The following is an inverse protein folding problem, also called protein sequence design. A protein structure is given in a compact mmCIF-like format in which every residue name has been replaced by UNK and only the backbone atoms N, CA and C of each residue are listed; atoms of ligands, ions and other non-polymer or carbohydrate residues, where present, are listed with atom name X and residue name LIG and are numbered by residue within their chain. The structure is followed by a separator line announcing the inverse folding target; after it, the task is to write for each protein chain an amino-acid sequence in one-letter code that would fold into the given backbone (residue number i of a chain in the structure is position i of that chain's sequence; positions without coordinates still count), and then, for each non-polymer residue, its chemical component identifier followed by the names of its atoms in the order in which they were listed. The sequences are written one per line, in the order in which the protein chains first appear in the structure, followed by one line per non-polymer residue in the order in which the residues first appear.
data_IF_945277392576
#
_entry.id   IF_945277392576
#
_cell.length_a   1.000
_cell.length_b   1.000
_cell.length_c   1.000
_cell.angle_alpha   90.00
_cell.angle_beta   90.00
_cell.angle_gamma   90.00
#
_symmetry.space_group_name_H-M   'P 1'
#
loop_
_entity.id
_entity.type
_entity.pdbx_description
1 polymer ?
#
# COMPACT_ATOMS: atom_id res chain seq x y z
N UNK A 1 5.60 -1.24 -2.89
CA UNK A 1 4.99 0.39 -2.94
C UNK A 1 5.84 1.11 -3.15
N UNK A 2 5.35 2.37 -3.92
CA UNK A 2 6.00 3.68 -4.44
C UNK A 2 5.32 4.47 -3.63
N UNK A 3 6.50 5.43 -2.97
CA UNK A 3 5.84 6.30 -1.86
C UNK A 3 6.03 7.44 -2.35
N UNK A 4 7.18 7.60 -3.38
CA UNK A 4 8.31 8.57 -3.95
C UNK A 4 8.77 8.44 -5.10
N UNK A 5 8.67 10.00 -5.92
CA UNK A 5 8.66 9.96 -7.53
C UNK A 5 10.22 9.40 -8.05
N UNK A 6 10.94 9.52 -7.04
CA UNK A 6 12.32 9.21 -7.83
C UNK A 6 11.95 7.62 -7.35
N UNK A 7 11.39 6.72 -6.76
CA UNK A 7 11.24 5.40 -6.83
C UNK A 7 10.63 4.98 -8.00
N UNK A 8 9.95 5.71 -9.03
CA UNK A 8 8.99 5.44 -9.90
C UNK A 8 9.66 4.75 -11.03
N UNK A 9 11.07 4.87 -11.48
CA UNK A 9 11.85 4.32 -12.58
C UNK A 9 12.38 3.19 -12.36
N UNK A 10 13.00 3.31 -10.57
CA UNK A 10 13.52 1.70 -10.65
C UNK A 10 12.42 0.76 -10.15
N UNK A 11 11.53 1.18 -10.05
CA UNK A 11 10.29 0.48 -9.32
C UNK A 11 9.69 -0.48 -10.94
N UNK A 12 9.29 0.19 -12.21
CA UNK A 12 8.92 0.08 -12.89
C UNK A 12 10.02 -0.95 -13.44
N UNK A 13 11.42 -0.32 -13.68
CA UNK A 13 12.48 -1.51 -13.86
C UNK A 13 12.96 -2.36 -13.50
N UNK A 14 12.32 -2.71 -12.43
CA UNK A 14 12.38 -3.84 -11.38
C UNK A 14 10.75 -4.95 -12.32
N UNK A 15 10.16 -4.17 -12.31
CA UNK A 15 8.68 -4.85 -12.73
C UNK A 15 9.13 -5.70 -14.10
N UNK A 16 9.87 -4.67 -15.23
CA UNK A 16 10.23 -4.94 -16.33
C UNK A 16 10.77 -6.00 -16.17
N UNK A 17 12.00 -6.28 -15.49
CA UNK A 17 12.54 -7.29 -15.59
C UNK A 17 12.52 -8.82 -14.77
N UNK A 18 11.52 -8.28 -14.01
CA UNK A 18 11.09 -9.89 -13.32
C UNK A 18 9.73 -10.17 -15.21
N UNK A 19 9.15 -9.32 -15.20
CA UNK A 19 7.90 -9.75 -16.36
C UNK A 19 8.84 -10.33 -17.55
N UNK A 20 9.95 -9.72 -17.62
CA UNK A 20 11.27 -9.86 -18.80
C UNK A 20 11.59 -11.92 -18.63
N UNK A 21 11.80 -11.99 -17.30
CA UNK A 21 11.99 -13.61 -17.11
C UNK A 21 11.23 -14.10 -16.68
N UNK A 22 10.02 -13.85 -15.84
CA UNK A 22 9.06 -14.31 -15.39
C UNK A 22 7.66 -13.53 -15.78
N UNK A 23 7.22 -13.91 -17.05
CA UNK A 23 5.57 -13.23 -17.12
C UNK A 23 4.75 -13.70 -16.63
N UNK A 24 4.50 -15.28 -16.15
CA UNK A 24 3.68 -15.81 -15.48
C UNK A 24 3.38 -14.92 -13.85
N UNK A 25 4.55 -14.36 -13.12
CA UNK A 25 4.12 -13.54 -11.69
C UNK A 25 3.28 -12.19 -12.04
N UNK A 26 2.20 -12.11 -11.62
CA UNK A 26 1.34 -10.70 -11.44
C UNK A 26 2.68 -10.16 -10.85
N UNK A 27 2.32 -8.40 -10.97
CA UNK A 27 2.50 -7.44 -10.61
C UNK A 27 1.88 -6.71 -10.29
N UNK A 28 1.41 -6.36 -8.59
CA UNK A 28 1.04 -5.12 -8.63
C UNK A 28 1.92 -4.30 -7.86
N UNK A 29 1.25 -2.68 -8.09
CA UNK A 29 2.31 -1.58 -7.28
C UNK A 29 1.24 -0.76 -6.68
N UNK A 30 1.22 -0.31 -5.48
CA UNK A 30 1.02 0.34 -4.37
C UNK A 30 1.84 1.55 -4.13
N UNK A 31 1.44 2.43 -3.74
CA UNK A 31 1.50 3.44 -2.61
C UNK A 31 1.40 5.10 -2.93
N UNK A 32 1.74 6.05 -2.28
CA UNK A 32 1.01 7.51 -2.35
C UNK A 32 1.16 8.16 -3.78
N UNK A 33 1.99 7.40 -4.33
CA UNK A 33 2.65 8.58 -5.53
C UNK A 33 1.38 7.36 -6.42
N UNK A 34 0.68 6.24 -6.38
CA UNK A 34 -0.04 6.36 -7.88
C UNK A 34 -1.22 6.77 -6.91
N UNK A 35 -1.92 6.39 -5.95
CA UNK A 35 -3.02 6.89 -5.44
C UNK A 35 -3.14 8.97 -5.70
N UNK A 36 -2.27 9.52 -5.38
CA UNK A 36 -2.05 10.95 -6.49
C UNK A 36 -2.99 11.15 -7.59
N UNK A 37 -2.40 9.89 -8.61
CA UNK A 37 -2.22 9.37 -9.79
C UNK A 37 -3.19 8.72 -10.60
N UNK A 38 -4.34 8.60 -9.50
CA UNK A 38 -5.52 7.76 -9.96
C UNK A 38 -6.28 8.48 -11.08
N UNK A 39 -6.80 9.91 -11.36
CA UNK A 39 -7.82 10.11 -12.17
C UNK A 39 -6.73 9.74 -13.57
N UNK A 40 -5.23 10.35 -13.36
CA UNK A 40 -4.23 9.88 -14.86
C UNK A 40 -3.79 8.81 -15.25
N UNK A 41 -4.33 7.43 -14.10
CA UNK A 41 -3.82 6.16 -14.02
C UNK A 41 -4.99 5.77 -15.13
N UNK A 42 -6.42 6.30 -15.29
CA UNK A 42 -7.73 5.79 -15.63
C UNK A 42 -7.55 6.74 -17.25
N UNK A 43 -7.19 7.83 -17.35
CA UNK A 43 -7.37 8.23 -18.63
C UNK A 43 -6.03 8.24 -19.41
N UNK A 44 -5.00 7.74 -18.58
CA UNK A 44 -3.90 8.12 -20.11
C UNK A 44 -2.96 6.75 -18.93
N UNK A 45 -3.38 6.17 -18.09
CA UNK A 45 -2.56 5.37 -17.61
C UNK A 45 -1.74 3.52 -18.36
N UNK A 46 -2.78 3.58 -19.49
CA UNK A 46 -2.66 2.48 -20.03
C UNK A 46 -1.11 1.60 -20.50
N UNK A 47 -0.58 2.86 -20.93
CA UNK A 47 1.11 2.40 -20.94
C UNK A 47 1.71 1.80 -19.86
N UNK A 48 1.55 1.98 -18.72
CA UNK A 48 1.97 1.30 -17.56
C UNK A 48 2.20 -0.26 -17.45
N UNK A 49 0.44 -0.69 -17.93
CA UNK A 49 0.37 -1.53 -17.91
C UNK A 49 1.17 -2.85 -18.66
N UNK A 50 2.25 -2.27 -19.48
CA UNK A 50 3.28 -3.34 -19.84
C UNK A 50 4.16 -3.20 -19.55
N UNK A 51 4.59 -2.84 -18.20
CA UNK A 51 5.44 -3.41 -16.57
C UNK A 51 4.85 -4.12 -15.46
N UNK A 52 3.43 -3.82 -15.76
CA UNK A 52 2.69 -4.45 -14.37
C UNK A 52 1.32 -4.76 -14.69
N UNK A 53 0.87 -6.07 -14.03
CA UNK A 53 -0.68 -5.88 -14.12
C UNK A 53 -1.61 -5.33 -13.35
N UNK A 54 -1.70 -4.55 -12.24
CA UNK A 54 -2.39 -4.00 -11.59
C UNK A 54 -1.78 -2.52 -10.71
N UNK A 55 -2.73 -1.84 -10.42
CA UNK A 55 -2.38 -0.78 -9.13
C UNK A 55 -3.34 -1.09 -8.11
N UNK A 56 -2.96 -0.95 -6.59
CA UNK A 56 -3.78 -0.78 -5.60
C UNK A 56 -3.38 0.72 -5.09
N UNK A 57 -4.55 1.38 -5.14
CA UNK A 57 -4.34 2.75 -4.72
C UNK A 57 -5.02 3.02 -3.15
N UNK A 58 -4.95 4.01 -2.73
CA UNK A 58 -5.44 4.33 -1.03
C UNK A 58 -4.76 3.12 -0.77
N UNK A 59 -5.44 2.79 0.23
CA UNK A 59 -5.59 1.75 1.57
C UNK A 59 -5.23 0.45 0.95
N UNK A 60 -4.51 -0.05 1.25
CA UNK A 60 -4.00 -1.63 0.41
C UNK A 60 -4.28 -2.90 1.34
N UNK A 61 -4.12 -3.06 2.96
CA UNK A 61 -4.25 -3.88 3.76
C UNK A 61 -5.39 -5.41 3.24
N UNK A 62 -6.59 -4.81 2.61
CA UNK A 62 -7.71 -5.68 2.71
C UNK A 62 -7.64 -5.78 1.21
N UNK A 63 -7.57 -4.66 0.14
CA UNK A 63 -7.39 -4.78 -1.14
C UNK A 63 -6.21 -5.58 -1.82
N UNK A 64 -4.83 -6.27 -1.06
CA UNK A 64 -3.98 -6.76 -1.06
C UNK A 64 -4.19 -8.18 -1.10
N UNK A 65 -4.89 -8.18 0.12
CA UNK A 65 -5.22 -9.72 0.38
C UNK A 65 -6.54 -9.90 -0.62
N UNK A 66 -7.61 -9.67 -1.16
CA UNK A 66 -8.66 -9.92 -1.74
C UNK A 66 -7.79 -9.95 -3.22
N UNK A 67 -7.01 -9.13 -3.60
CA UNK A 67 -5.88 -9.39 -4.91
C UNK A 67 -5.15 -11.02 -5.09
N UNK A 68 -4.95 -11.54 -4.00
CA UNK A 68 -4.02 -12.59 -3.68
C UNK A 68 -4.90 -13.96 -3.76
N UNK A 69 -6.14 -13.63 -3.03
CA UNK A 69 -7.47 -14.69 -3.28
C UNK A 69 -7.75 -14.94 -4.59
N UNK A 70 -8.42 -13.34 -4.99
CA UNK A 70 -8.76 -13.95 -6.26
C UNK A 70 -7.79 -14.26 -7.67
N UNK A 71 -6.65 -14.24 -7.36
CA UNK A 71 -5.07 -14.71 -8.32
C UNK A 71 -5.54 -16.28 -8.03
N UNK A 72 -5.61 -16.77 -6.72
CA UNK A 72 -5.95 -18.22 -6.26
C UNK A 72 -6.82 -19.14 -6.07
N UNK A 73 -8.15 -18.13 -6.64
CA UNK A 73 -9.21 -18.48 -7.24
C UNK A 73 -10.25 -18.29 -8.26
N UNK A 74 -11.11 -17.61 -8.44
CA UNK A 74 -11.71 -17.57 -9.33
C UNK A 74 -11.29 -16.53 -10.81
N UNK A 75 -10.53 -15.56 -10.07
CA UNK A 75 -10.04 -14.76 -10.87
C UNK A 75 -10.44 -13.02 -11.45
N UNK A 76 -11.46 -13.18 -10.42
CA UNK A 76 -12.83 -12.14 -10.61
C UNK A 76 -11.75 -10.88 -9.88
N UNK A 77 -11.16 -9.68 -11.05
CA UNK A 77 -10.44 -8.47 -9.91
C UNK A 77 -11.99 -7.87 -10.24
N UNK A 78 -12.89 -7.29 -10.56
CA UNK A 78 -13.65 -6.69 -9.83
C UNK A 78 -13.80 -6.64 -8.33
N UNK A 79 -13.80 -7.95 -7.92
CA UNK A 79 -13.72 -7.90 -6.42
C UNK A 79 -13.23 -7.53 -5.62
N UNK A 80 -11.68 -7.29 -6.11
CA UNK A 80 -10.90 -6.54 -5.13
C UNK A 80 -10.89 -4.98 -5.25
N UNK A 81 -11.38 -4.58 -3.83
CA UNK A 81 -11.19 -2.97 -3.83
C UNK A 81 -10.38 -2.51 -3.84
N UNK A 82 -10.04 -0.92 -4.47
CA UNK A 82 -9.16 -0.16 -4.64
C UNK A 82 -7.94 -0.38 -5.24
N UNK A 83 -8.57 -1.38 -6.61
CA UNK A 83 -7.72 -1.97 -7.60
C UNK A 83 -7.73 -1.48 -9.04
N UNK A 84 -7.12 -0.96 -9.77
CA UNK A 84 -6.76 -0.18 -11.19
C UNK A 84 -5.98 -1.77 -11.49
N UNK A 85 -6.68 -1.78 -13.03
CA UNK A 85 -5.85 -3.08 -13.74
C UNK A 85 -6.74 -3.19 -15.01
N UNK A 86 -5.81 -3.30 -16.04
CA UNK A 86 -6.31 -3.55 -17.75
C UNK A 86 -7.29 -4.75 -18.19
N UNK A 87 -8.34 -4.91 -18.53
CA UNK A 87 -9.19 -5.80 -18.65
C UNK A 87 -9.56 -5.31 -20.41
N UNK A 88 -9.24 -6.43 -21.56
CA UNK A 88 -9.86 -6.00 -22.83
C UNK A 88 -9.50 -4.95 -23.67
N UNK A 89 -8.16 -4.41 -22.77
CA UNK A 89 -7.64 -3.17 -23.66
C UNK A 89 -7.81 -1.82 -23.00
N UNK A 90 -8.80 -1.99 -22.20
CA UNK A 90 -9.65 -0.84 -21.29
C UNK A 90 -8.82 -0.98 -19.85
N UNK A 91 -8.56 0.42 -19.05
CA UNK A 91 -8.17 0.56 -17.81
C UNK A 91 -9.66 0.97 -16.98
N UNK A 92 -9.99 -0.39 -16.00
CA UNK A 92 -10.86 -0.67 -15.15
C UNK A 92 -10.20 0.02 -13.45
N UNK A 93 -11.12 0.59 -13.19
CA UNK A 93 -11.19 1.24 -11.51
C UNK A 93 -12.34 0.53 -10.74
N UNK A 94 -11.93 0.04 -10.08
CA UNK A 94 -13.06 -0.67 -8.85
C UNK A 94 -13.42 0.51 -8.21
N UNK A 95 -14.43 0.80 -8.12
CA UNK A 95 -15.30 1.98 -7.15
C UNK A 95 -16.37 1.51 -6.52
N UNK A 96 -16.98 2.03 -5.58
CA UNK A 96 -16.41 3.25 -4.68
C UNK A 96 -14.81 2.74 -4.12
N UNK A 97 -14.01 3.63 -4.02
CA UNK A 97 -12.85 3.02 -3.07
C UNK A 97 -13.07 3.01 -1.32
N UNK A 98 -12.79 1.94 -1.03
CA UNK A 98 -12.71 1.44 0.43
C UNK A 98 -11.59 1.81 0.81
N UNK A 99 -11.82 2.20 2.73
CA UNK A 99 -11.32 2.53 3.61
C UNK A 99 -11.19 1.19 4.93
N UNK A 100 -9.58 0.92 5.26
CA UNK A 100 -9.63 0.26 6.03
C UNK A 100 -9.85 0.60 7.55
N UNK A 101 -10.57 -1.02 8.29
CA UNK A 101 -10.93 -0.38 9.28
C UNK A 101 -9.76 -0.90 10.25
N UNK A 102 -9.15 0.75 10.55
CA UNK A 102 -7.75 0.28 11.41
C UNK A 102 -8.07 -0.69 12.54
N UNK A 103 -9.16 -1.27 13.30
CA UNK A 103 -8.92 -1.26 14.66
C UNK A 103 -9.04 -3.10 14.27
N UNK A 104 -9.62 -3.18 13.30
CA UNK A 104 -9.26 -4.46 13.00
C UNK A 104 -8.01 -5.29 12.40
N UNK A 105 -7.19 -4.50 11.83
CA UNK A 105 -6.00 -4.40 11.88
C UNK A 105 -5.02 -5.41 12.76
N UNK A 106 -3.85 -6.04 12.18
CA UNK A 106 -3.48 -6.54 12.78
C UNK A 106 -2.04 -5.69 13.61
N UNK A 107 -1.38 -6.05 14.65
CA UNK A 107 -0.04 -6.30 15.26
C UNK A 107 1.14 -6.00 13.61
N UNK A 108 1.76 -4.95 13.23
CA UNK A 108 2.81 -5.08 12.42
C UNK A 108 3.72 -6.14 12.72
N UNK A 109 4.25 -6.64 11.63
CA UNK A 109 4.86 -7.81 11.26
C UNK A 109 6.36 -7.15 10.77
N UNK A 110 7.58 -6.98 11.24
CA UNK A 110 8.76 -7.32 10.61
C UNK A 110 9.72 -7.93 10.40
N UNK A 111 8.93 -9.54 10.39
CA UNK A 111 9.82 -10.31 10.56
C UNK A 111 10.35 -10.85 8.83
N UNK A 112 11.68 -11.03 8.80
CA UNK A 112 12.21 -11.06 7.71
C UNK A 112 12.98 -9.89 6.92
N UNK A 113 12.81 -8.73 7.30
CA UNK A 113 13.42 -7.23 7.68
C UNK A 113 14.86 -7.47 8.20
N UNK A 114 15.65 -6.87 7.82
CA UNK A 114 17.03 -7.00 7.74
C UNK A 114 17.03 -6.34 8.87
N UNK A 115 16.67 -5.96 10.33
CA UNK A 115 16.55 -5.03 11.18
C UNK A 115 17.75 -4.51 11.46
N UNK A 116 18.80 -5.11 12.00
CA UNK A 116 19.95 -4.72 12.45
C UNK A 116 20.93 -4.23 11.20
N UNK A 117 20.58 -4.19 10.22
CA UNK A 117 21.29 -3.69 9.22
C UNK A 117 21.21 -1.78 8.61
N UNK A 118 20.09 -1.75 9.86
CA UNK A 118 19.78 -0.04 9.33
C UNK A 118 20.75 0.57 10.55
N UNK A 119 20.76 2.00 9.40
CA UNK A 119 21.74 2.76 9.98
C UNK A 119 21.23 3.39 11.54
N UNK A 120 20.45 3.13 12.18
CA UNK A 120 20.12 3.62 13.27
C UNK A 120 21.18 3.11 14.99
N UNK A 121 21.09 3.86 15.89
CA UNK A 121 22.31 3.50 16.56
C UNK A 121 21.35 2.42 17.75
N UNK A 122 19.75 2.99 17.56
CA UNK A 122 18.71 1.79 18.50
C UNK A 122 17.98 1.03 17.48
N UNK A 123 17.41 0.25 17.50
CA UNK A 123 16.03 -0.32 16.96
C UNK A 123 15.45 0.52 17.07
N UNK A 124 14.39 1.44 16.22
CA UNK A 124 13.25 2.25 16.07
C UNK A 124 11.94 1.42 15.29
N UNK A 125 10.79 1.26 15.83
CA UNK A 125 9.49 0.45 14.91
C UNK A 125 8.74 1.61 15.07
N UNK A 126 8.03 1.97 13.62
CA UNK A 126 6.80 2.30 13.03
C UNK A 126 5.72 1.71 13.69
N UNK A 127 4.94 2.48 14.76
CA UNK A 127 3.32 2.19 14.83
C UNK A 127 2.36 3.14 14.93
N UNK A 128 1.51 3.23 14.11
CA UNK A 128 0.60 3.99 13.76
C UNK A 128 -0.97 3.66 14.38
N UNK A 129 -1.10 5.36 15.20
CA UNK A 129 -2.02 5.23 15.44
C UNK A 129 -3.35 6.08 14.99
N UNK A 130 -3.37 6.64 13.75
CA UNK A 130 -4.04 7.32 12.57
C UNK A 130 -4.13 7.01 11.27
N UNK A 131 -4.77 7.73 10.51
CA UNK A 131 -4.85 8.21 8.86
C UNK A 131 -5.09 9.30 8.81
N UNK A 132 -4.92 9.89 7.73
CA UNK A 132 -5.52 10.81 7.35
C UNK A 132 -4.94 11.83 8.04
N UNK A 133 -5.59 12.73 8.26
CA UNK A 133 -5.43 14.12 8.79
C UNK A 133 -6.48 14.92 9.13
N UNK A 134 -7.12 15.39 10.03
CA UNK A 134 -7.85 15.75 10.88
C UNK A 134 -8.26 17.31 10.50
N UNK A 135 -7.45 18.28 10.30
CA UNK A 135 -7.27 19.74 9.74
C UNK A 135 -7.58 19.94 8.15
N UNK A 136 -6.65 18.85 7.05
CA UNK A 136 -7.21 18.88 5.64
C UNK A 136 -6.83 19.94 4.77
N UNK A 137 -6.86 21.31 5.50
CA UNK A 137 -6.73 22.73 5.14
C UNK A 137 -5.21 23.09 4.73
N UNK A 138 -4.06 22.74 4.78
CA UNK A 138 -3.40 22.81 4.37
C UNK A 138 -2.71 22.81 2.77
N UNK A 139 -2.44 23.88 2.49
CA UNK A 139 -2.59 24.19 0.68
C UNK A 139 -1.54 23.65 0.08
N UNK A 140 -0.51 23.23 0.54
CA UNK A 140 1.18 22.33 0.45
C UNK A 140 0.63 20.81 0.82
N UNK A 141 0.08 20.84 1.73
CA UNK A 141 -0.21 19.13 2.19
C UNK A 141 -1.19 18.22 1.32
N UNK A 142 -0.60 16.83 1.01
CA UNK A 142 -0.94 16.37 0.14
C UNK A 142 -1.50 14.26 1.17
N UNK A 143 -1.30 14.48 2.14
CA UNK A 143 -2.57 13.75 2.79
C UNK A 143 -3.63 13.69 2.69
N UNK A 144 -4.38 13.99 2.88
CA UNK A 144 -6.47 14.23 2.11
C UNK A 144 -6.09 13.71 1.18
N UNK A 145 -5.09 13.70 0.11
CA UNK A 145 -5.02 12.58 -1.12
C UNK A 145 -4.50 11.21 -1.31
N UNK A 146 -3.94 11.27 -0.02
CA UNK A 146 -3.13 9.69 0.09
C UNK A 146 -4.37 8.57 1.24
N UNK A 147 -5.07 9.57 2.03
CA UNK A 147 -5.58 8.84 3.05
C UNK A 147 -7.52 9.72 2.50
N UNK A 148 -8.19 8.35 2.48
CA UNK A 148 -9.76 9.59 2.66
C UNK A 148 -10.42 9.79 3.36
N UNK A 149 -10.11 9.90 4.58
CA UNK A 149 -10.69 10.53 5.38
C UNK A 149 -9.39 10.62 6.74
N UNK A 150 -9.73 11.13 7.57
CA UNK A 150 -8.88 11.11 8.89
C UNK A 150 -9.89 10.06 9.32
N UNK A 151 -9.03 9.14 10.34
CA UNK A 151 -9.29 8.02 10.81
C UNK A 151 -8.63 7.53 11.94
N UNK A 152 -8.86 6.60 13.21
CA UNK A 152 -8.09 6.30 14.89
C UNK A 152 -8.18 4.94 14.96
N UNK A 153 -7.01 4.84 15.24
CA UNK A 153 -7.01 3.34 16.22
C UNK A 153 -7.55 3.42 17.86
N UNK A 154 -8.06 2.61 18.06
CA UNK A 154 -8.42 2.61 19.72
C UNK A 154 -6.75 2.95 20.74
N UNK A 155 -6.80 3.36 21.62
CA UNK A 155 -5.18 3.47 22.70
C UNK A 155 -5.15 1.93 23.06
N UNK A 156 -6.33 1.37 23.27
CA UNK A 156 -5.55 -0.04 23.38
C UNK A 156 -5.14 -1.05 22.51
N UNK A 157 -5.46 -1.15 21.29
CA UNK A 157 -4.89 -1.40 20.06
C UNK A 157 -3.78 -0.52 19.91
N UNK A 158 -3.38 0.44 20.31
CA UNK A 158 -1.90 1.04 19.98
C UNK A 158 -0.92 0.01 21.31
N UNK A 159 -1.77 0.44 22.14
CA UNK A 159 -0.81 0.05 23.30
C UNK A 159 -0.60 -1.29 23.18
N UNK A 160 -1.72 -1.96 22.98
CA UNK A 160 -1.53 -3.63 22.33
C UNK A 160 0.25 -3.51 21.49
N UNK A 161 0.15 -3.01 20.47
CA UNK A 161 0.75 -3.17 19.25
C UNK A 161 2.28 -2.95 19.72
N UNK A 162 2.48 -1.60 20.75
CA UNK A 162 3.74 -1.43 21.99
C UNK A 162 4.13 -2.61 22.24
N UNK A 163 3.15 -3.40 22.91
CA UNK A 163 3.44 -4.08 24.31
C UNK A 163 4.29 -5.35 23.05
N UNK A 164 3.43 -5.81 22.02
CA UNK A 164 3.70 -6.84 20.86
C UNK A 164 5.17 -7.06 20.78
N UNK A 165 5.49 -5.27 19.76
CA UNK A 165 6.21 -5.27 19.50
C UNK A 165 7.96 -5.38 20.14
N UNK A 166 7.79 -4.68 21.48
CA UNK A 166 8.75 -5.10 22.14
C UNK A 166 9.21 -6.16 22.75
N UNK A 167 8.62 -7.22 23.25
CA UNK A 167 8.38 -7.92 23.08
C UNK A 167 9.19 -9.28 21.97
N UNK A 168 8.69 -8.71 20.92
CA UNK A 168 8.96 -9.51 19.95
C UNK A 168 10.01 -9.24 19.41
N UNK A 169 10.48 -7.98 19.44
CA UNK A 169 11.98 -7.27 18.69
C UNK A 169 12.87 -6.90 19.70
N UNK A 170 12.18 -6.74 21.07
CA UNK A 170 13.39 -6.36 22.07
C UNK A 170 13.50 -5.21 21.79
N UNK A 171 12.79 -4.51 21.32
CA UNK A 171 12.60 -2.75 20.97
C UNK A 171 11.73 -1.64 21.74
N UNK A 172 12.52 -1.04 22.28
CA UNK A 172 11.71 0.41 23.30
C UNK A 172 11.72 1.29 22.77
N UNK A 173 12.15 1.72 21.67
CA UNK A 173 12.02 2.70 20.83
C UNK A 173 10.55 3.18 19.63
N UNK A 174 10.18 3.85 19.73
CA UNK A 174 8.52 3.62 18.84
C UNK A 174 8.12 5.42 18.17
N UNK A 175 8.10 5.39 16.41
CA UNK A 175 7.47 6.59 16.35
C UNK A 175 6.60 6.36 15.76
#
# INVERSE_FOLDING_TARGET
SITSVEQIISGLTLAYLVKKNRPEIHITIGGSVFTKLVDRLEQDGSHLFNFVDSFIVHEGETPLLRLVEQLRGDGDLRKVPNLIYRQDGEVMVNRPFAKEELNSLPTPDFDGLPLDLYLSPDRVLPVMGSRGCYWEKCAFCSIPFDHMEFHVRYAENVVNDFKTLQEKYNCNHFF
#
